data_IF_927023916590
#
_entry.id   IF_927023916590
#
_cell.length_a   1.000
_cell.length_b   1.000
_cell.length_c   1.000
_cell.angle_alpha   90.00
_cell.angle_beta   90.00
_cell.angle_gamma   90.00
#
_symmetry.space_group_name_H-M   'P 1'
#
loop_
_entity.id
_entity.type
_entity.pdbx_description
1 polymer ?
#
# COMPACT_ATOMS: atom_id res chain seq x y z
N UNK A 1 -0.19 -12.70 -16.32
CA UNK A 1 -0.37 -11.72 -16.99
C UNK A 1 -0.30 -10.39 -15.57
N UNK A 2 0.67 -9.41 -16.26
CA UNK A 2 0.74 -8.34 -15.46
C UNK A 2 -0.48 -8.03 -15.11
N UNK A 3 -0.36 -7.28 -13.78
CA UNK A 3 -1.44 -6.61 -12.95
C UNK A 3 -1.95 -5.33 -13.28
N UNK A 4 -2.83 -4.98 -13.71
CA UNK A 4 -3.52 -3.45 -14.11
C UNK A 4 -2.75 -2.05 -12.72
N UNK A 5 -2.76 -2.54 -11.82
CA UNK A 5 -1.67 -1.53 -10.85
C UNK A 5 0.05 -1.48 -11.41
N UNK A 6 0.26 -2.65 -11.95
CA UNK A 6 2.09 -2.90 -11.98
C UNK A 6 2.02 -2.07 -13.22
N UNK A 7 1.28 -2.35 -14.16
CA UNK A 7 1.14 -1.66 -15.78
C UNK A 7 1.04 -0.56 -16.16
N UNK A 8 0.50 -0.17 -14.95
CA UNK A 8 0.06 1.63 -14.52
C UNK A 8 1.83 1.77 -14.04
N UNK A 9 1.91 1.77 -13.16
CA UNK A 9 3.22 2.16 -12.27
C UNK A 9 4.22 2.02 -13.79
N UNK A 10 4.07 1.02 -14.03
CA UNK A 10 5.67 1.10 -15.41
C UNK A 10 5.32 1.97 -16.64
N UNK A 11 3.81 2.17 -16.86
CA UNK A 11 3.79 2.92 -17.97
C UNK A 11 3.77 4.46 -18.05
N UNK A 12 3.33 4.71 -16.46
CA UNK A 12 3.59 5.81 -16.03
C UNK A 12 5.36 6.61 -15.44
N UNK A 13 6.00 5.64 -15.24
CA UNK A 13 7.35 5.93 -15.13
C UNK A 13 8.06 5.59 -16.14
N UNK A 14 7.88 4.82 -17.66
CA UNK A 14 8.37 5.17 -18.93
C UNK A 14 7.73 6.55 -19.39
N UNK A 15 6.66 7.36 -18.96
CA UNK A 15 6.29 7.95 -19.54
C UNK A 15 7.12 9.67 -19.27
N UNK A 16 7.02 9.72 -17.48
CA UNK A 16 7.53 11.00 -16.68
C UNK A 16 9.12 10.81 -16.09
N UNK A 17 9.56 9.49 -16.51
CA UNK A 17 11.10 9.43 -16.10
C UNK A 17 10.77 8.82 -14.38
N UNK A 18 10.35 9.54 -13.71
CA UNK A 18 10.11 9.28 -12.20
C UNK A 18 9.19 9.23 -11.51
N UNK A 19 8.33 8.06 -10.59
CA UNK A 19 7.21 8.26 -9.78
C UNK A 19 7.28 8.89 -8.78
N UNK A 20 6.36 9.70 -8.35
CA UNK A 20 5.72 10.44 -6.62
C UNK A 20 5.18 9.41 -5.73
N UNK A 21 5.72 8.82 -4.68
CA UNK A 21 4.65 8.10 -4.13
C UNK A 21 4.42 8.27 -2.83
N UNK A 22 3.21 8.81 -2.03
CA UNK A 22 3.18 9.61 -0.82
C UNK A 22 2.00 8.83 -0.15
N UNK A 23 2.75 8.58 1.16
CA UNK A 23 2.58 7.68 2.43
C UNK A 23 2.10 7.97 3.50
N UNK A 24 0.94 7.70 3.60
CA UNK A 24 -0.24 8.27 4.46
C UNK A 24 -0.39 6.61 5.90
N UNK A 25 0.29 7.53 6.35
CA UNK A 25 0.20 6.31 7.86
C UNK A 25 -0.78 6.57 8.86
N UNK A 26 -2.58 6.29 8.84
CA UNK A 26 -3.03 6.30 9.92
C UNK A 26 -3.18 6.66 10.87
N UNK A 27 -2.09 6.08 12.10
CA UNK A 27 -1.44 6.31 12.87
C UNK A 27 -0.46 7.36 13.40
N UNK A 28 -0.02 8.32 12.48
CA UNK A 28 0.41 9.66 12.49
C UNK A 28 -0.31 11.03 12.44
N UNK A 29 -1.54 10.54 12.52
CA UNK A 29 -2.77 11.75 12.21
C UNK A 29 -3.64 11.82 14.03
N UNK A 30 -3.94 12.69 13.81
CA UNK A 30 -4.80 13.08 15.47
C UNK A 30 -6.15 12.13 15.43
N UNK A 31 -6.91 12.26 14.10
CA UNK A 31 -7.58 11.31 13.74
C UNK A 31 -8.03 10.87 11.99
N UNK A 32 -8.74 9.96 12.01
CA UNK A 32 -8.81 9.47 10.66
C UNK A 32 -9.08 10.54 9.39
N UNK A 33 -10.06 11.19 9.87
CA UNK A 33 -10.41 12.47 8.93
C UNK A 33 -8.86 13.15 8.68
N UNK A 34 -8.14 13.23 9.14
CA UNK A 34 -6.82 14.16 9.05
C UNK A 34 -6.08 13.20 7.61
N UNK A 35 -6.00 11.82 7.81
CA UNK A 35 -5.12 10.72 6.99
C UNK A 35 -6.10 10.87 5.77
N UNK A 36 -7.29 10.75 5.88
CA UNK A 36 -7.99 11.06 4.41
C UNK A 36 -7.62 12.00 3.90
N UNK A 37 -7.95 13.32 4.68
CA UNK A 37 -7.63 14.51 3.85
C UNK A 37 -6.42 14.51 3.65
N UNK A 38 -5.12 13.80 3.86
CA UNK A 38 -3.68 14.09 3.59
C UNK A 38 -3.32 13.24 2.26
N UNK A 39 -4.46 12.33 2.15
CA UNK A 39 -4.33 10.85 0.91
C UNK A 39 -5.16 11.76 -0.06
N UNK A 40 -5.58 12.75 0.31
CA UNK A 40 -6.71 13.22 -0.80
C UNK A 40 -6.04 14.37 -1.53
N UNK A 41 -4.88 15.31 -0.66
CA UNK A 41 -4.06 16.55 -0.93
C UNK A 41 -3.10 15.91 -1.72
N UNK A 42 -2.68 14.55 -1.35
CA UNK A 42 -1.29 14.50 -1.90
C UNK A 42 -1.57 13.74 -3.69
N UNK A 43 -2.70 13.49 -3.34
CA UNK A 43 -3.12 13.06 -5.27
C UNK A 43 -3.53 14.38 -6.05
N UNK A 44 -3.73 15.19 -5.26
CA UNK A 44 -3.84 16.76 -6.07
C UNK A 44 -3.07 17.40 -6.17
N UNK A 45 -1.90 17.29 -5.43
CA UNK A 45 -0.29 18.07 -5.21
C UNK A 45 0.64 16.90 -6.32
N UNK A 46 -0.16 16.02 -7.04
CA UNK A 46 0.28 15.13 -7.99
C UNK A 46 1.21 13.86 -7.47
N UNK A 47 1.05 13.44 -7.01
CA UNK A 47 1.23 12.17 -6.11
C UNK A 47 1.21 10.98 -7.39
N UNK A 48 1.94 9.75 -7.86
CA UNK A 48 1.55 9.35 -9.17
C UNK A 48 0.47 7.94 -8.57
N UNK A 49 0.91 8.08 -7.37
CA UNK A 49 0.11 7.02 -6.57
C UNK A 49 0.37 7.34 -5.36
N UNK A 50 -0.74 7.10 -4.47
CA UNK A 50 -0.95 7.05 -2.42
C UNK A 50 -0.42 5.56 -2.21
N UNK A 51 0.44 5.82 -1.21
CA UNK A 51 0.24 4.67 -0.21
C UNK A 51 -0.50 4.89 1.18
N UNK A 52 -0.73 3.57 1.56
CA UNK A 52 -1.35 3.53 3.16
C UNK A 52 -1.02 1.84 3.96
N UNK A 53 -0.55 2.80 5.40
CA UNK A 53 0.30 1.76 6.30
C UNK A 53 1.47 2.89 6.75
N UNK A 54 2.39 1.90 6.96
CA UNK A 54 3.77 2.23 7.67
C UNK A 54 3.82 1.65 9.25
N UNK A 55 2.90 1.94 10.12
CA UNK A 55 3.15 1.23 11.62
C UNK A 55 2.03 0.23 11.57
N UNK A 56 3.29 -0.78 12.72
CA UNK A 56 2.80 -2.16 13.43
C UNK A 56 1.41 -1.52 14.13
N UNK A 57 0.14 -2.16 13.54
CA UNK A 57 -1.11 -1.82 14.42
C UNK A 57 -1.61 -1.03 13.55
N UNK A 58 -1.51 -0.68 11.82
CA UNK A 58 -2.72 -0.16 11.17
C UNK A 58 -2.95 -1.29 10.28
N UNK A 59 -4.94 -1.40 11.02
CA UNK A 59 -5.52 -2.54 10.41
C UNK A 59 -6.89 -2.76 10.56
N UNK A 60 -7.85 -3.62 10.70
CA UNK A 60 -9.21 -3.49 10.80
C UNK A 60 -9.85 -2.40 10.56
N UNK A 61 -10.99 -1.97 11.36
CA UNK A 61 -11.83 -1.00 10.42
C UNK A 61 -11.50 0.60 10.79
N UNK A 62 -10.33 0.57 11.03
CA UNK A 62 -9.18 1.76 11.05
C UNK A 62 -8.78 2.12 9.94
N UNK A 63 -8.10 1.12 8.96
CA UNK A 63 -7.91 1.06 7.90
C UNK A 63 -8.75 0.79 6.87
N UNK A 64 -9.50 -0.47 6.82
CA UNK A 64 -10.95 0.13 6.09
C UNK A 64 -11.46 1.53 5.56
N UNK A 65 -11.90 1.88 6.78
CA UNK A 65 -12.19 3.47 6.73
C UNK A 65 -11.72 4.30 5.85
N UNK A 66 -10.21 4.41 6.27
CA UNK A 66 -9.25 5.38 5.72
C UNK A 66 -9.05 4.76 4.05
N UNK A 67 -8.79 3.53 3.90
CA UNK A 67 -8.65 3.42 2.45
C UNK A 67 -9.89 3.67 1.76
N UNK A 68 -10.83 3.06 1.72
CA UNK A 68 -12.24 3.32 1.48
C UNK A 68 -12.64 5.01 0.56
N UNK A 69 -12.19 5.79 1.94
CA UNK A 69 -12.47 7.03 1.29
C UNK A 69 -11.30 7.49 1.01
N UNK A 70 -9.93 7.29 1.28
CA UNK A 70 -9.02 7.93 0.22
C UNK A 70 -9.53 7.29 -0.86
N UNK A 71 -9.29 5.81 -1.57
CA UNK A 71 -10.05 5.45 -2.57
C UNK A 71 -11.03 6.23 -3.58
N UNK A 72 -12.38 6.55 -2.84
CA UNK A 72 -13.37 7.36 -3.44
C UNK A 72 -12.90 8.73 -3.96
N UNK A 73 -11.97 9.15 -3.56
CA UNK A 73 -11.77 10.36 -3.47
C UNK A 73 -10.45 10.52 -4.34
N UNK A 74 -9.67 9.58 -5.10
CA UNK A 74 -8.41 9.55 -5.50
C UNK A 74 -8.26 9.27 -6.95
N UNK A 75 -8.06 9.43 -8.32
CA UNK A 75 -7.93 8.70 -9.24
C UNK A 75 -6.91 7.81 -9.81
N UNK A 76 -5.78 8.20 -8.98
CA UNK A 76 -4.60 7.45 -8.64
C UNK A 76 -4.42 6.14 -7.89
N UNK A 77 -3.46 5.27 -7.94
CA UNK A 77 -3.56 4.56 -7.30
C UNK A 77 -3.74 4.19 -5.88
N UNK A 78 -4.33 3.80 -4.54
CA UNK A 78 -3.67 3.17 -3.30
C UNK A 78 -3.59 1.71 -3.48
N UNK A 79 -2.25 1.89 -2.75
CA UNK A 79 -1.19 0.83 -3.06
C UNK A 79 -1.21 0.64 -1.08
N UNK A 80 -1.53 -0.71 -0.31
CA UNK A 80 -1.04 -0.86 1.15
C UNK A 80 0.51 -1.06 0.64
N UNK A 81 0.76 -0.34 2.14
CA UNK A 81 2.34 -0.56 2.58
C UNK A 81 2.24 -1.46 3.81
N UNK A 82 2.17 -2.56 3.78
CA UNK A 82 1.63 -2.90 5.10
C UNK A 82 2.98 -3.26 5.70
N UNK A 83 2.90 -3.50 7.33
CA UNK A 83 3.57 -3.24 8.19
C UNK A 83 3.96 -4.80 8.54
N UNK A 84 2.52 -5.33 8.68
CA UNK A 84 2.69 -6.77 9.05
C UNK A 84 1.23 -7.24 8.43
N UNK A 85 0.83 -8.73 8.39
CA UNK A 85 -0.14 -9.62 7.71
C UNK A 85 -1.80 -9.29 8.16
N UNK A 86 -1.25 -8.36 9.47
CA UNK A 86 -2.83 -7.68 10.00
C UNK A 86 -2.87 -6.13 9.01
N UNK A 87 -1.95 -5.71 8.27
CA UNK A 87 -2.38 -4.59 7.57
C UNK A 87 -2.59 -4.71 6.36
N UNK A 88 -3.97 -5.34 6.17
CA UNK A 88 -4.98 -5.58 4.79
C UNK A 88 -6.00 -4.81 4.88
N UNK A 89 -6.27 -4.91 2.95
CA UNK A 89 -7.82 -4.59 2.96
C UNK A 89 -8.02 -4.41 2.07
N UNK A 90 -9.57 -4.50 1.44
CA UNK A 90 -10.05 -4.85 0.37
C UNK A 90 -10.38 -3.83 -0.54
N UNK A 91 -10.13 -2.18 0.00
CA UNK A 91 -10.17 -1.12 -0.64
C UNK A 91 -8.94 -0.58 -0.92
N UNK A 92 -7.65 -1.43 -1.33
CA UNK A 92 -6.49 -0.92 -2.24
C UNK A 92 -7.00 -1.69 -3.13
N UNK A 93 -5.98 -0.54 -4.14
CA UNK A 93 -5.65 -1.70 -5.54
C UNK A 93 -5.04 -2.54 -5.54
N UNK A 94 -4.04 -2.43 -5.07
CA UNK A 94 -2.64 -3.33 -4.98
C UNK A 94 -2.28 -3.13 -3.16
N UNK A 95 -0.88 -4.52 -2.73
CA UNK A 95 -0.01 -4.26 -2.01
C UNK A 95 1.37 -4.57 -2.36
N UNK A 96 2.10 -3.74 -1.59
CA UNK A 96 3.49 -3.92 -1.50
C UNK A 96 3.75 -5.31 -1.12
N UNK A 97 4.03 -6.34 -1.55
CA UNK A 97 4.42 -7.55 -1.45
C UNK A 97 5.21 -8.05 -0.80
N UNK A 98 6.06 -7.50 0.09
CA UNK A 98 7.52 -7.23 0.52
C UNK A 98 7.98 -8.61 0.96
N UNK A 99 9.72 -8.75 1.18
CA UNK A 99 10.21 -9.04 1.57
C UNK A 99 11.59 -8.61 1.61
N UNK A 100 11.75 -9.23 3.08
CA UNK A 100 12.99 -8.18 3.77
C UNK A 100 13.91 -8.99 2.84
N UNK A 101 14.92 -8.47 2.43
CA UNK A 101 15.96 -9.27 1.80
C UNK A 101 17.14 -9.21 2.60
N UNK A 102 17.22 -8.11 3.54
CA UNK A 102 18.81 -8.28 4.48
C UNK A 102 17.97 -8.48 6.18
N UNK A 103 16.93 -9.37 6.07
CA UNK A 103 16.57 -10.02 7.36
C UNK A 103 16.85 -11.10 7.89
N UNK A 104 16.97 -11.67 9.37
CA UNK A 104 17.74 -12.43 9.69
C UNK A 104 16.46 -13.47 10.31
N UNK A 105 15.48 -12.69 10.15
CA UNK A 105 14.32 -13.67 10.88
C UNK A 105 13.85 -13.69 9.40
N UNK A 106 13.16 -15.25 9.04
CA UNK A 106 12.77 -15.62 8.12
C UNK A 106 11.16 -15.35 7.88
N UNK A 107 11.04 -15.22 8.93
CA UNK A 107 9.00 -14.40 8.67
C UNK A 107 9.25 -13.24 8.10
N UNK A 108 10.21 -12.33 7.93
CA UNK A 108 9.97 -11.35 7.00
C UNK A 108 10.36 -11.75 5.71
N UNK A 109 11.12 -12.50 5.48
CA UNK A 109 11.66 -12.73 3.86
C UNK A 109 10.34 -13.88 3.35
N UNK A 110 9.88 -14.73 3.98
CA UNK A 110 8.91 -15.96 3.65
C UNK A 110 7.76 -15.91 4.06
N UNK A 111 7.68 -15.86 5.38
CA UNK A 111 6.87 -16.61 6.48
C UNK A 111 5.52 -15.30 6.06
N UNK A 112 5.17 -14.48 6.54
CA UNK A 112 4.47 -13.23 6.26
C UNK A 112 4.06 -13.35 5.27
N UNK A 113 4.25 -13.81 3.72
CA UNK A 113 4.11 -13.58 2.34
C UNK A 113 3.14 -14.88 2.37
N UNK A 114 3.45 -16.33 2.98
CA UNK A 114 2.81 -17.61 3.06
C UNK A 114 1.72 -17.35 3.91
N UNK A 115 1.51 -16.51 4.95
CA UNK A 115 0.52 -16.27 5.45
C UNK A 115 -0.60 -15.30 4.95
N UNK A 116 -0.08 -14.35 4.15
CA UNK A 116 -0.60 -13.45 3.74
C UNK A 116 -1.84 -13.85 2.18
N UNK A 117 -0.53 -14.47 1.43
CA UNK A 117 -1.31 -15.21 0.29
C UNK A 117 -2.76 -15.50 0.52
N UNK A 118 -3.37 -16.09 1.11
CA UNK A 118 -4.08 -16.93 0.66
C UNK A 118 -5.53 -15.05 0.89
N UNK A 119 -4.95 -14.61 1.83
CA UNK A 119 -5.77 -13.61 2.14
C UNK A 119 -5.77 -12.35 1.00
N UNK A 120 -5.10 -12.00 0.30
CA UNK A 120 -4.70 -11.50 -0.48
C UNK A 120 -5.62 -11.91 -1.72
N UNK A 121 -5.53 -12.88 -1.74
CA UNK A 121 -6.21 -13.75 -3.13
C UNK A 121 -7.57 -13.75 -3.03
N UNK A 122 -8.43 -13.95 -1.25
CA UNK A 122 -9.55 -13.43 -1.31
C UNK A 122 -10.09 -11.98 -1.68
N UNK A 123 -8.85 -11.42 -0.99
CA UNK A 123 -9.50 -9.82 -1.55
C UNK A 123 -9.49 -9.55 -2.48
N UNK A 124 -8.91 -10.19 -3.69
CA UNK A 124 -9.25 -9.28 -5.09
C UNK A 124 -8.19 -8.33 -5.26
N UNK A 125 -6.92 -8.11 -4.67
CA UNK A 125 -6.16 -7.19 -4.29
C UNK A 125 -4.84 -8.04 -5.03
N UNK A 126 -4.05 -6.56 -5.79
CA UNK A 126 -2.65 -7.36 -6.44
C UNK A 126 -1.92 -6.71 -5.93
N UNK A 127 -1.01 -8.38 -5.98
CA UNK A 127 -0.21 -8.27 -5.24
C UNK A 127 1.57 -8.06 -6.12
N UNK A 128 1.96 -7.15 -5.76
CA UNK A 128 3.19 -5.99 -6.27
C UNK A 128 4.38 -6.77 -5.36
N UNK A 129 5.02 -7.53 -6.10
CA UNK A 129 6.67 -8.51 -5.17
C UNK A 129 7.80 -6.74 -5.28
N UNK A 130 7.82 -7.04 -4.05
CA UNK A 130 9.35 -5.81 -3.57
C UNK A 130 9.81 -6.44 -2.96
N UNK A 131 11.33 -6.44 -3.51
CA UNK A 131 12.73 -6.88 -2.21
C UNK A 131 12.73 -5.27 -1.50
N UNK A 132 12.71 -5.22 -0.15
CA UNK A 132 12.61 -4.32 1.14
C UNK A 132 13.86 -4.58 1.50
N UNK A 133 14.94 -3.24 1.66
CA UNK A 133 16.42 -3.50 2.28
C UNK A 133 16.29 -2.24 3.28
N UNK A 134 16.27 -2.24 4.31
CA UNK A 134 16.57 -1.38 5.44
C UNK A 134 18.00 -0.68 5.11
N UNK A 135 18.16 0.25 5.32
CA UNK A 135 19.67 1.02 5.55
C UNK A 135 19.74 1.57 6.63
#
# INVERSE_FOLDING_TARGET
MTGKTYAYLLETLQARGALLAALIDPLDYANPKMAIKAGKEAAEAGADYVLIGGSTGVGGELLDKVAEEIKSSISVPLVLFPGNVTTLTKYADAVYFMSMLNSRNPYWISGAQVLAAPVVRQMGIEALPMGYIVC
#
